data_IF_887942821893
#
_entry.id   IF_887942821893
#
_cell.length_a   1.000
_cell.length_b   1.000
_cell.length_c   1.000
_cell.angle_alpha   90.00
_cell.angle_beta   90.00
_cell.angle_gamma   90.00
#
_symmetry.space_group_name_H-M   'P 1'
#
loop_
_entity.id
_entity.type
_entity.pdbx_description
1 polymer ?
#
# COMPACT_ATOMS: atom_id res chain seq x y z
N UNK A 1 -20.03 -28.61 -47.37
CA UNK A 1 -20.33 -27.39 -46.34
C UNK A 1 -20.48 -26.01 -47.47
N UNK A 2 -20.16 -25.94 -48.42
CA UNK A 2 -19.78 -25.51 -50.26
C UNK A 2 -20.75 -24.89 -50.98
N UNK A 3 -22.21 -24.74 -50.38
CA UNK A 3 -23.65 -23.95 -50.72
C UNK A 3 -24.11 -22.75 -50.84
N UNK A 4 -23.67 -22.39 -49.25
CA UNK A 4 -24.38 -20.96 -48.74
C UNK A 4 -23.42 -19.78 -49.56
N UNK A 5 -22.14 -19.99 -49.54
CA UNK A 5 -21.76 -18.67 -50.52
C UNK A 5 -21.97 -18.36 -51.37
N UNK A 6 -22.63 -18.77 -52.29
CA UNK A 6 -22.83 -17.90 -53.29
C UNK A 6 -24.52 -17.26 -53.19
N UNK A 7 -25.07 -17.76 -52.17
CA UNK A 7 -26.58 -17.05 -51.98
C UNK A 7 -26.34 -15.73 -51.01
N UNK A 8 -25.17 -15.86 -50.06
CA UNK A 8 -24.99 -14.40 -49.06
C UNK A 8 -24.31 -13.01 -49.88
N UNK A 9 -23.32 -14.12 -51.22
CA UNK A 9 -22.26 -13.14 -52.02
C UNK A 9 -23.73 -12.29 -52.88
N UNK A 10 -24.69 -13.09 -53.27
CA UNK A 10 -26.04 -12.42 -54.02
C UNK A 10 -26.61 -11.66 -53.25
N UNK A 11 -27.05 -12.01 -51.62
CA UNK A 11 -27.78 -11.14 -51.49
C UNK A 11 -26.90 -9.95 -51.06
N UNK A 12 -25.50 -9.63 -50.98
CA UNK A 12 -24.71 -8.61 -50.28
C UNK A 12 -24.51 -7.88 -51.87
N UNK A 13 -24.29 -8.72 -52.85
CA UNK A 13 -24.55 -7.84 -54.40
C UNK A 13 -26.29 -7.23 -54.66
N UNK A 14 -27.17 -7.79 -54.22
CA UNK A 14 -29.03 -7.37 -54.15
C UNK A 14 -29.11 -5.76 -53.31
N UNK A 15 -28.34 -6.65 -51.77
CA UNK A 15 -27.86 -4.50 -51.14
C UNK A 15 -26.90 -3.98 -51.43
N UNK A 16 -26.13 -3.97 -51.92
CA UNK A 16 -25.49 -3.19 -53.29
C UNK A 16 -26.57 -2.09 -53.62
N UNK A 17 -26.72 -3.50 -54.72
CA UNK A 17 -28.11 -2.65 -56.02
C UNK A 17 -28.88 -1.75 -55.34
N UNK A 18 -29.53 -1.82 -54.42
CA UNK A 18 -30.79 -1.74 -53.46
C UNK A 18 -29.89 -0.14 -52.85
N UNK A 19 -29.00 -0.32 -52.41
CA UNK A 19 -28.17 1.31 -51.44
C UNK A 19 -27.80 2.05 -52.69
N UNK A 20 -27.63 1.76 -53.97
CA UNK A 20 -27.36 2.47 -55.07
C UNK A 20 -28.07 4.29 -55.02
N UNK A 21 -27.43 4.78 -54.71
CA UNK A 21 -28.10 6.13 -54.49
C UNK A 21 -28.73 7.04 -56.03
N UNK A 22 -28.49 6.38 -57.10
CA UNK A 22 -28.77 7.10 -57.94
C UNK A 22 -30.11 6.30 -58.62
N UNK A 23 -30.63 5.32 -57.73
CA UNK A 23 -31.92 4.33 -58.03
C UNK A 23 -32.87 5.12 -57.40
N UNK A 24 -32.93 5.76 -56.15
CA UNK A 24 -34.02 6.39 -55.31
C UNK A 24 -34.15 7.95 -56.21
N UNK A 25 -33.47 9.01 -56.91
CA UNK A 25 -33.69 9.88 -57.37
C UNK A 25 -34.60 9.67 -58.77
N UNK A 26 -35.13 8.88 -59.17
CA UNK A 26 -36.06 8.59 -60.46
C UNK A 26 -37.38 8.82 -59.73
N UNK A 27 -38.25 9.87 -59.58
CA UNK A 27 -38.91 10.23 -61.11
C UNK A 27 -39.24 11.45 -60.38
N UNK A 28 -39.26 12.82 -61.32
CA UNK A 28 -39.54 13.87 -60.94
C UNK A 28 -38.80 14.99 -60.52
N UNK A 29 -37.84 15.19 -60.25
CA UNK A 29 -36.52 16.25 -60.08
C UNK A 29 -35.69 16.84 -61.45
N UNK A 30 -35.35 17.92 -62.17
CA UNK A 30 -34.85 18.38 -62.64
C UNK A 30 -33.35 18.28 -62.52
N UNK A 31 -32.35 17.63 -63.48
CA UNK A 31 -31.21 17.37 -63.80
C UNK A 31 -29.84 18.19 -62.27
N UNK A 32 -30.69 19.62 -62.71
CA UNK A 32 -29.47 19.92 -61.50
C UNK A 32 -29.63 20.29 -59.75
N UNK A 33 -30.99 19.80 -59.82
CA UNK A 33 -31.69 19.41 -57.98
C UNK A 33 -31.08 18.10 -58.13
N UNK A 34 -31.34 16.89 -58.91
CA UNK A 34 -30.74 16.27 -58.88
C UNK A 34 -29.62 15.96 -58.53
N UNK A 35 -28.22 16.78 -59.19
CA UNK A 35 -27.00 16.52 -58.89
C UNK A 35 -26.45 16.75 -57.38
N UNK A 36 -27.22 18.30 -57.00
CA UNK A 36 -27.34 18.80 -55.53
C UNK A 36 -27.35 17.85 -54.28
N UNK A 37 -29.11 16.78 -54.77
CA UNK A 37 -28.99 15.99 -53.74
C UNK A 37 -28.39 14.15 -53.52
N UNK A 38 -27.95 14.27 -54.75
CA UNK A 38 -26.70 13.08 -54.70
C UNK A 38 -25.38 13.72 -54.12
N UNK A 39 -25.13 14.86 -54.00
CA UNK A 39 -23.94 15.59 -53.68
C UNK A 39 -23.98 15.30 -52.01
N UNK A 40 -24.75 15.79 -51.61
CA UNK A 40 -25.94 15.97 -49.94
C UNK A 40 -25.95 14.57 -49.62
N UNK A 41 -26.76 13.42 -50.38
CA UNK A 41 -26.32 12.20 -49.95
C UNK A 41 -25.11 11.26 -49.85
N UNK A 42 -24.67 11.76 -50.56
CA UNK A 42 -22.45 10.92 -50.74
C UNK A 42 -21.91 11.96 -48.97
N UNK A 43 -21.68 12.80 -48.97
CA UNK A 43 -21.66 13.64 -47.76
C UNK A 43 -22.70 13.09 -46.29
N UNK A 44 -23.78 12.76 -46.54
CA UNK A 44 -24.05 12.20 -45.59
C UNK A 44 -23.94 10.64 -45.07
N UNK A 45 -23.89 9.83 -46.16
CA UNK A 45 -23.23 8.36 -45.50
C UNK A 45 -21.76 8.50 -45.82
N UNK A 46 -20.95 9.69 -46.04
CA UNK A 46 -19.74 9.45 -45.76
C UNK A 46 -19.51 10.15 -44.52
N UNK A 47 -20.47 11.05 -43.86
CA UNK A 47 -20.49 11.12 -42.56
C UNK A 47 -20.84 9.90 -41.25
N UNK A 48 -22.04 9.09 -42.20
CA UNK A 48 -21.98 7.59 -41.24
C UNK A 48 -21.35 6.94 -40.93
N UNK A 49 -20.03 6.53 -42.10
CA UNK A 49 -19.29 6.00 -42.36
C UNK A 49 -18.02 6.28 -41.32
N UNK A 50 -18.06 7.50 -41.55
CA UNK A 50 -17.00 8.35 -40.35
C UNK A 50 -17.20 7.70 -38.93
N UNK A 51 -18.74 8.27 -38.63
CA UNK A 51 -19.42 8.15 -37.14
C UNK A 51 -19.39 6.55 -36.57
N UNK A 52 -18.97 5.53 -37.54
CA UNK A 52 -19.36 4.40 -37.07
C UNK A 52 -17.28 4.00 -37.17
N UNK A 53 -16.87 4.28 -37.73
CA UNK A 53 -15.56 4.51 -37.71
C UNK A 53 -14.81 4.88 -36.22
N UNK A 54 -15.35 6.12 -36.29
CA UNK A 54 -15.38 6.39 -34.71
C UNK A 54 -15.78 5.63 -33.47
N UNK A 55 -16.49 5.31 -33.41
CA UNK A 55 -17.28 4.13 -32.36
C UNK A 55 -16.74 3.06 -32.19
N UNK A 56 -15.90 2.58 -33.25
CA UNK A 56 -14.85 1.36 -33.10
C UNK A 56 -13.91 1.87 -32.44
N UNK A 57 -13.12 2.76 -32.99
CA UNK A 57 -12.07 3.23 -32.50
C UNK A 57 -12.37 3.74 -30.61
N UNK A 58 -13.48 4.09 -30.40
CA UNK A 58 -13.72 4.45 -28.82
C UNK A 58 -13.65 3.09 -27.85
N UNK A 59 -14.87 2.08 -28.73
CA UNK A 59 -14.94 0.65 -28.44
C UNK A 59 -13.31 -0.05 -27.81
N UNK A 60 -12.39 -0.06 -28.79
CA UNK A 60 -11.10 -0.55 -29.29
C UNK A 60 -10.53 0.24 -27.88
N UNK A 61 -10.49 1.43 -27.78
CA UNK A 61 -9.94 2.10 -26.95
C UNK A 61 -10.31 1.65 -25.33
N UNK A 62 -11.03 1.80 -25.04
CA UNK A 62 -11.98 1.58 -23.80
C UNK A 62 -11.40 0.33 -22.89
N UNK A 63 -11.78 -0.75 -24.36
CA UNK A 63 -11.66 -2.29 -23.95
C UNK A 63 -9.90 -2.54 -23.82
N UNK A 64 -9.25 -1.47 -24.60
CA UNK A 64 -7.80 -2.19 -23.94
C UNK A 64 -7.46 -1.06 -22.70
N UNK A 65 -7.83 0.17 -22.01
CA UNK A 65 -7.97 0.60 -20.92
C UNK A 65 -8.44 -0.11 -20.39
N UNK A 66 -9.52 -0.69 -20.59
CA UNK A 66 -10.47 -1.85 -19.01
C UNK A 66 -8.90 -2.95 -19.08
N UNK A 67 -8.95 -3.70 -19.92
CA UNK A 67 -7.89 -4.34 -19.99
C UNK A 67 -6.07 -4.08 -19.32
N UNK A 68 -5.63 -3.00 -19.19
CA UNK A 68 -4.65 -2.71 -18.94
C UNK A 68 -4.41 -1.39 -17.46
N UNK A 69 -5.98 -1.29 -17.55
CA UNK A 69 -5.66 -1.18 -15.51
C UNK A 69 -6.15 -2.35 -14.64
N UNK A 70 -7.02 -2.99 -15.65
CA UNK A 70 -6.77 -4.47 -14.67
C UNK A 70 -5.60 -5.40 -14.52
N UNK A 71 -4.76 -5.42 -15.31
CA UNK A 71 -3.38 -5.75 -15.27
C UNK A 71 -2.41 -5.07 -14.48
N UNK A 72 -2.72 -4.11 -14.70
CA UNK A 72 -1.88 -3.35 -13.76
C UNK A 72 -2.14 -3.19 -12.08
N UNK A 73 -3.50 -3.12 -11.63
CA UNK A 73 -4.23 -3.25 -10.53
C UNK A 73 -3.82 -5.08 -9.95
N UNK A 74 -3.83 -5.89 -11.18
CA UNK A 74 -3.27 -7.44 -10.39
C UNK A 74 -1.61 -7.29 -9.64
N UNK A 75 -0.99 -6.85 -11.08
CA UNK A 75 0.33 -6.56 -10.44
C UNK A 75 1.13 -5.74 -9.42
N UNK A 76 0.18 -4.76 -9.09
CA UNK A 76 0.45 -4.10 -7.73
C UNK A 76 -0.43 -4.97 -6.72
N UNK A 77 -1.07 -5.27 -6.82
CA UNK A 77 -2.19 -6.48 -5.85
C UNK A 77 -0.57 -7.68 -5.46
N UNK A 78 -0.57 -8.24 -6.17
CA UNK A 78 0.72 -9.25 -6.47
C UNK A 78 2.03 -8.20 -5.59
N UNK A 79 2.54 -7.20 -6.20
CA UNK A 79 3.72 -6.66 -5.34
C UNK A 79 3.25 -6.07 -3.68
N UNK A 80 2.18 -5.46 -3.85
CA UNK A 80 1.08 -5.49 -2.41
C UNK A 80 1.49 -6.42 -1.63
N UNK A 81 0.93 -7.70 -1.70
CA UNK A 81 0.82 -8.98 -0.94
C UNK A 81 2.44 -9.50 -0.72
N UNK A 82 3.27 -9.11 -1.80
CA UNK A 82 4.98 -9.78 -1.29
C UNK A 82 5.49 -8.82 0.00
N UNK A 83 5.08 -7.44 -0.09
CA UNK A 83 5.64 -6.21 0.48
C UNK A 83 4.54 -6.85 1.87
N UNK A 84 3.28 -6.95 1.80
CA UNK A 84 2.92 -7.10 3.24
C UNK A 84 3.57 -8.25 4.33
N UNK A 85 3.82 -9.61 3.05
CA UNK A 85 4.70 -10.39 3.87
C UNK A 85 5.66 -10.27 4.37
N UNK A 86 6.53 -9.33 3.83
CA UNK A 86 7.87 -9.01 4.26
C UNK A 86 7.60 -7.96 5.60
N UNK A 87 6.26 -6.97 5.73
CA UNK A 87 6.58 -6.30 6.28
C UNK A 87 6.47 -7.35 7.48
N UNK A 88 5.27 -8.06 7.76
CA UNK A 88 4.65 -8.89 8.62
C UNK A 88 6.09 -9.60 9.58
N UNK A 89 6.83 -10.00 8.09
CA UNK A 89 7.96 -11.13 9.24
C UNK A 89 8.93 -10.04 9.51
N UNK A 90 9.25 -9.34 9.04
CA UNK A 90 10.11 -8.16 9.45
C UNK A 90 9.55 -7.61 11.18
N UNK A 91 8.29 -7.09 11.07
CA UNK A 91 7.58 -7.01 12.59
C UNK A 91 7.55 -8.28 13.22
N UNK A 92 7.40 -9.10 13.27
CA UNK A 92 7.95 -10.55 14.28
C UNK A 92 9.44 -10.53 14.34
N UNK A 93 10.40 -10.47 13.55
CA UNK A 93 11.84 -10.30 13.74
C UNK A 93 11.95 -8.93 14.81
N UNK A 94 11.92 -7.73 14.14
CA UNK A 94 11.71 -6.36 15.51
C UNK A 94 11.47 -7.35 16.74
N UNK A 95 10.05 -7.56 16.88
CA UNK A 95 9.14 -7.84 18.14
C UNK A 95 10.38 -9.10 18.87
N UNK A 96 10.71 -10.20 18.09
CA UNK A 96 11.33 -11.01 18.68
C UNK A 96 12.75 -10.52 19.25
N UNK A 97 13.95 -9.96 18.75
CA UNK A 97 14.70 -9.00 18.91
C UNK A 97 14.59 -8.26 20.11
N UNK A 98 13.40 -7.70 19.92
CA UNK A 98 13.71 -7.03 21.27
C UNK A 98 13.13 -7.60 22.78
N UNK A 99 12.65 -9.16 22.62
CA UNK A 99 12.29 -9.37 23.11
C UNK A 99 13.99 -10.58 23.86
N UNK A 100 14.62 -11.09 23.02
CA UNK A 100 15.92 -11.02 23.22
C UNK A 100 16.63 -10.70 24.01
N UNK A 101 16.69 -8.77 23.75
CA UNK A 101 17.23 -7.80 23.98
C UNK A 101 17.62 -7.46 25.58
N UNK A 102 15.56 -7.98 25.92
CA UNK A 102 15.04 -7.97 27.17
C UNK A 102 15.73 -8.67 28.14
N UNK A 103 15.73 -9.77 27.80
CA UNK A 103 16.45 -11.04 28.53
C UNK A 103 17.87 -11.03 28.54
N UNK A 104 18.50 -10.78 27.68
CA UNK A 104 20.26 -10.08 27.83
C UNK A 104 20.25 -8.97 29.10
N UNK A 105 19.32 -8.22 28.92
CA UNK A 105 19.63 -7.08 30.13
C UNK A 105 19.68 -7.18 30.88
N UNK A 106 18.53 -7.92 31.18
CA UNK A 106 17.29 -8.60 32.29
C UNK A 106 18.85 -9.28 33.31
N UNK A 107 19.63 -10.59 32.62
CA UNK A 107 20.63 -11.16 33.18
C UNK A 107 21.67 -10.32 33.46
N UNK A 108 22.23 -9.10 32.63
CA UNK A 108 23.21 -8.59 33.12
C UNK A 108 22.32 -7.64 34.13
N UNK A 109 21.28 -7.09 34.08
CA UNK A 109 20.94 -6.09 35.48
C UNK A 109 20.95 -6.81 36.80
N UNK A 110 20.95 -8.36 36.54
CA UNK A 110 20.62 -9.11 38.08
C UNK A 110 22.37 -9.09 38.65
N UNK A 111 22.92 -9.54 37.48
CA UNK A 111 24.80 -9.62 37.82
C UNK A 111 25.42 -8.18 38.13
N UNK A 112 24.65 -7.39 37.51
CA UNK A 112 25.51 -5.76 37.50
C UNK A 112 25.21 -5.12 39.34
N UNK A 113 23.58 -5.44 39.39
CA UNK A 113 23.37 -4.51 40.68
C UNK A 113 23.55 -3.01 40.48
N UNK A 114 23.53 -2.94 39.32
CA UNK A 114 23.99 -0.95 38.62
C UNK A 114 22.71 -0.61 38.39
N UNK A 115 22.00 1.09 38.85
CA UNK A 115 21.29 2.05 38.56
C UNK A 115 21.30 2.27 37.32
N UNK A 116 22.46 2.23 36.46
CA UNK A 116 22.51 2.75 35.14
C UNK A 116 22.36 1.66 34.24
N UNK A 117 22.32 -0.48 34.70
CA UNK A 117 21.67 -1.20 33.97
C UNK A 117 20.41 -1.25 33.95
N UNK A 118 20.16 -1.17 35.16
CA UNK A 118 18.67 -1.24 35.85
C UNK A 118 18.19 -0.12 34.66
N UNK A 119 18.48 1.06 34.53
CA UNK A 119 17.69 1.78 33.52
C UNK A 119 17.49 1.55 32.34
N UNK A 120 18.80 1.31 31.57
CA UNK A 120 18.78 0.61 30.42
C UNK A 120 17.95 -1.06 30.22
N UNK A 121 17.94 -1.32 30.90
CA UNK A 121 17.12 -2.87 30.88
C UNK A 121 15.01 -1.99 30.89
N UNK A 122 15.09 -1.17 31.39
CA UNK A 122 13.28 -0.31 31.98
C UNK A 122 13.35 0.31 30.44
N UNK A 123 14.33 0.52 29.86
CA UNK A 123 14.13 1.21 28.48
C UNK A 123 13.83 -0.07 27.52
N UNK A 124 14.72 -0.98 27.34
CA UNK A 124 14.61 -2.74 26.72
C UNK A 124 12.48 -3.21 27.02
N UNK A 125 12.46 -2.99 28.19
CA UNK A 125 11.29 -3.26 28.63
C UNK A 125 10.18 -2.21 27.81
N UNK A 126 10.31 -0.87 28.32
CA UNK A 126 9.04 0.05 27.16
C UNK A 126 9.12 0.04 26.01
N UNK A 127 10.61 -0.16 24.99
CA UNK A 127 10.05 -1.00 24.00
C UNK A 127 9.60 -2.41 23.64
N UNK A 128 9.64 -2.99 23.81
CA UNK A 128 8.80 -4.66 24.67
C UNK A 128 7.50 -4.01 24.48
N UNK A 129 6.89 -3.49 25.36
CA UNK A 129 5.81 -3.16 26.07
C UNK A 129 5.25 -2.10 24.97
N UNK A 130 5.64 -1.72 24.41
CA UNK A 130 5.21 -0.84 23.14
C UNK A 130 5.15 -1.45 21.91
N UNK A 131 6.51 -2.55 21.89
CA UNK A 131 6.12 -3.42 20.99
C UNK A 131 4.37 -4.16 20.74
N UNK A 132 4.47 -4.58 22.07
CA UNK A 132 3.11 -5.63 22.62
C UNK A 132 2.00 -4.97 22.28
N UNK A 133 1.70 -3.61 22.00
CA UNK A 133 0.83 -2.48 22.22
C UNK A 133 0.60 -2.71 20.93
N UNK A 134 1.62 -1.96 19.90
CA UNK A 134 1.19 -2.94 18.39
C UNK A 134 0.78 -3.74 17.90
N UNK A 135 1.29 -4.83 18.14
CA UNK A 135 1.31 -6.14 17.97
C UNK A 135 -0.28 -6.72 18.05
N UNK A 136 -0.59 -6.27 19.32
CA UNK A 136 -2.16 -6.37 20.30
C UNK A 136 -3.35 -5.62 18.71
N UNK A 137 -2.79 -4.54 18.72
CA UNK A 137 -3.76 -3.56 18.01
C UNK A 137 -3.79 -4.09 16.19
N UNK A 138 -2.98 -4.61 15.61
CA UNK A 138 -2.54 -4.81 14.82
C UNK A 138 -3.57 -6.44 14.68
N UNK A 139 -3.50 -6.94 16.07
CA UNK A 139 -4.65 -8.48 16.38
C UNK A 139 -6.05 -7.79 16.35
N UNK A 140 -6.16 -6.97 16.99
CA UNK A 140 -7.52 -6.46 17.29
C UNK A 140 -8.11 -5.43 16.16
N UNK A 141 -7.25 -5.41 14.91
CA UNK A 141 -8.28 -4.66 13.94
C UNK A 141 -8.12 -5.91 13.07
N UNK A 142 -7.45 -7.19 12.99
CA UNK A 142 -7.50 -8.31 12.46
C UNK A 142 -8.81 -9.34 12.99
N UNK A 143 -9.25 -9.10 13.95
CA UNK A 143 -10.14 -9.44 14.76
C UNK A 143 -10.96 -9.21 14.55
N UNK A 144 -11.83 -7.44 14.37
CA UNK A 144 -12.97 -7.21 14.43
C UNK A 144 -13.70 -7.43 12.89
N UNK A 145 -15.08 -7.77 13.10
CA UNK A 145 -15.96 -8.21 11.88
C UNK A 145 -16.00 -6.91 10.95
N UNK A 146 -15.88 -7.05 9.73
CA UNK A 146 -16.08 -5.48 9.01
C UNK A 146 -17.55 -4.83 9.08
N UNK A 147 -18.76 -5.73 9.31
CA UNK A 147 -19.94 -5.68 8.80
C UNK A 147 -20.44 -4.48 10.02
N UNK A 148 -19.90 -4.97 11.17
CA UNK A 148 -20.58 -3.99 12.34
C UNK A 148 -19.72 -2.16 12.51
N UNK A 149 -18.53 -1.99 11.75
CA UNK A 149 -17.94 -1.07 11.60
C UNK A 149 -17.39 -0.48 10.40
N UNK A 150 -17.83 0.15 9.52
CA UNK A 150 -16.97 0.45 8.17
C UNK A 150 -16.15 1.48 8.05
N UNK A 151 -16.12 2.26 9.05
CA UNK A 151 -15.55 3.67 9.28
C UNK A 151 -14.34 4.04 11.00
N UNK A 152 -14.04 2.62 11.17
CA UNK A 152 -12.77 2.48 12.40
C UNK A 152 -11.89 2.47 12.99
N UNK A 153 -11.27 1.44 12.01
CA UNK A 153 -10.00 0.73 11.89
C UNK A 153 -8.57 1.74 12.57
N UNK A 154 -8.69 2.67 11.67
CA UNK A 154 -7.88 3.94 11.98
C UNK A 154 -7.58 4.54 13.60
N UNK A 155 -8.75 4.24 14.24
CA UNK A 155 -9.21 4.53 15.25
C UNK A 155 -7.89 3.93 16.22
N UNK A 156 -7.91 3.01 15.94
CA UNK A 156 -7.47 1.72 17.00
C UNK A 156 -5.88 2.18 16.72
N UNK A 157 -5.45 2.33 15.78
CA UNK A 157 -4.30 2.43 15.08
C UNK A 157 -3.53 3.89 16.13
N UNK A 158 -4.46 5.29 15.63
CA UNK A 158 -4.20 6.14 16.43
C UNK A 158 -4.17 6.20 18.35
N UNK A 159 -4.95 5.29 18.72
CA UNK A 159 -4.79 5.11 20.22
C UNK A 159 -3.56 4.23 20.64
N UNK A 160 -3.49 3.51 20.06
CA UNK A 160 -2.01 2.45 20.03
C UNK A 160 -0.99 3.55 20.16
N UNK A 161 -0.62 4.80 18.89
CA UNK A 161 0.20 5.60 19.60
C UNK A 161 0.33 6.40 20.32
N UNK A 162 -1.27 6.98 20.92
CA UNK A 162 -1.36 7.82 22.02
C UNK A 162 -0.89 7.18 23.33
N UNK A 163 -1.54 5.78 23.78
CA UNK A 163 -0.80 5.17 24.97
C UNK A 163 0.79 4.99 24.93
N UNK A 164 1.62 4.44 23.93
CA UNK A 164 2.81 4.30 23.66
C UNK A 164 3.60 6.02 23.58
N UNK A 165 2.91 6.73 23.39
CA UNK A 165 3.44 8.38 23.81
C UNK A 165 3.47 8.82 25.48
N UNK A 166 2.56 8.66 25.76
CA UNK A 166 1.73 8.80 27.47
C UNK A 166 2.94 7.47 28.08
N UNK A 167 3.59 6.59 27.67
CA UNK A 167 4.28 5.68 28.16
C UNK A 167 5.49 5.71 28.09
N UNK A 168 5.89 6.69 27.23
CA UNK A 168 7.71 6.50 27.04
C UNK A 168 7.66 7.84 27.68
N UNK A 169 6.96 9.09 27.69
CA UNK A 169 6.42 10.15 28.26
C UNK A 169 7.21 9.91 29.78
N UNK A 170 6.07 9.40 30.48
CA UNK A 170 6.15 8.93 32.00
C UNK A 170 7.43 8.19 32.59
N UNK A 171 7.84 7.46 31.70
CA UNK A 171 9.12 6.86 31.61
C UNK A 171 10.05 7.97 31.69
N UNK A 172 11.06 8.55 30.71
CA UNK A 172 11.52 9.28 30.97
C UNK A 172 11.48 10.45 32.12
N UNK A 173 10.16 11.00 32.68
CA UNK A 173 10.02 11.31 33.54
C UNK A 173 11.00 11.01 34.95
N UNK A 174 10.43 9.62 35.01
CA UNK A 174 10.98 8.51 35.95
C UNK A 174 12.16 8.22 36.25
N UNK A 175 13.13 8.40 34.93
CA UNK A 175 14.46 8.59 34.89
C UNK A 175 15.18 9.65 35.05
N UNK A 176 14.39 10.56 34.96
CA UNK A 176 15.02 12.22 34.94
C UNK A 176 14.79 12.27 36.81
N UNK A 177 14.25 11.72 37.16
CA UNK A 177 14.15 12.05 38.48
C UNK A 177 15.14 11.53 39.60
N UNK A 178 15.12 9.71 39.06
CA UNK A 178 15.89 8.40 39.79
C UNK A 178 17.46 8.91 39.33
N UNK A 179 17.66 9.73 38.15
CA UNK A 179 18.72 10.42 37.80
C UNK A 179 19.34 11.21 38.74
N UNK A 180 18.20 11.99 39.39
CA UNK A 180 18.37 13.34 39.72
C UNK A 180 18.55 13.08 41.19
N UNK A 181 17.90 12.49 42.07
CA UNK A 181 17.92 11.50 43.67
C UNK A 181 19.52 10.52 43.61
N UNK A 182 20.15 9.92 42.60
CA UNK A 182 21.54 9.46 42.72
C UNK A 182 22.53 10.55 42.64
N UNK A 183 22.08 11.75 42.27
CA UNK A 183 22.62 12.88 41.78
C UNK A 183 23.20 12.85 43.48
N UNK A 184 22.00 13.72 44.18
CA UNK A 184 21.63 14.21 45.64
C UNK A 184 21.91 13.49 46.72
N UNK A 185 21.50 11.86 46.32
CA UNK A 185 22.44 10.86 47.80
C UNK A 185 23.58 11.00 48.02
N UNK A 186 24.71 11.17 46.96
CA UNK A 186 25.81 11.38 47.02
C UNK A 186 26.59 10.26 47.54
N UNK A 187 25.70 8.62 47.87
CA UNK A 187 26.33 7.16 47.59
C UNK A 187 26.82 6.67 46.17
N UNK A 188 27.13 7.10 45.16
CA UNK A 188 27.69 7.32 43.99
C UNK A 188 29.53 6.69 44.39
N UNK A 189 29.08 5.17 44.79
CA UNK A 189 30.24 4.07 44.65
C UNK A 189 29.69 3.60 43.07
N UNK A 190 30.07 3.81 41.69
CA UNK A 190 30.26 3.20 40.86
C UNK A 190 30.46 1.96 40.45
N UNK A 191 29.99 1.14 41.03
CA UNK A 191 31.10 -0.19 41.07
C UNK A 191 30.65 -0.45 39.63
N UNK A 192 30.96 0.69 38.32
CA UNK A 192 31.36 0.47 37.01
C UNK A 192 32.52 -0.38 36.63
N UNK A 193 32.36 -1.67 36.97
CA UNK A 193 33.07 -2.87 36.52
C UNK A 193 33.50 -2.86 35.23
N UNK A 194 34.38 -3.17 34.31
CA UNK A 194 34.68 -3.61 33.26
C UNK A 194 33.57 -4.25 32.15
N UNK A 195 33.00 -5.31 33.13
CA UNK A 195 31.97 -6.19 32.40
C UNK A 195 30.43 -5.21 32.28
N UNK A 196 30.23 -4.44 33.27
CA UNK A 196 29.04 -3.89 33.23
C UNK A 196 28.60 -2.27 31.80
N UNK A 197 30.20 -1.61 31.63
CA UNK A 197 30.48 -1.03 30.61
C UNK A 197 30.20 -1.91 29.65
N UNK A 198 31.03 -2.82 29.23
CA UNK A 198 30.70 -3.51 27.79
C UNK A 198 29.70 -4.14 27.59
N UNK A 199 29.03 -4.37 28.49
CA UNK A 199 27.05 -4.60 27.75
C UNK A 199 26.96 -3.57 27.64
N UNK A 200 26.90 -2.20 28.92
CA UNK A 200 25.72 -1.14 28.22
C UNK A 200 26.11 -0.46 26.84
N UNK A 201 27.67 -0.63 26.35
CA UNK A 201 28.12 -0.72 24.84
C UNK A 201 27.44 -1.50 23.83
N UNK A 202 27.31 -2.68 24.44
CA UNK A 202 26.98 -3.94 23.76
C UNK A 202 25.05 -3.50 23.67
N UNK A 203 24.45 -2.69 24.30
CA UNK A 203 23.08 -2.65 24.32
C UNK A 203 23.14 -1.49 23.36
N UNK A 204 23.52 -0.66 23.55
CA UNK A 204 23.51 0.72 21.97
C UNK A 204 23.98 0.69 20.97
N UNK A 205 25.26 -0.59 21.00
CA UNK A 205 25.51 -0.75 19.22
C UNK A 205 24.36 -1.48 18.60
N UNK A 206 23.89 -2.48 19.20
CA UNK A 206 22.47 -3.60 19.28
C UNK A 206 21.11 -2.10 18.46
N UNK A 207 20.94 -1.45 19.88
CA UNK A 207 20.28 -0.28 19.07
C UNK A 207 20.34 0.60 18.02
N UNK A 208 21.85 0.80 17.72
CA UNK A 208 21.97 1.81 16.72
C UNK A 208 21.96 1.51 15.38
N UNK A 209 22.54 -0.40 15.61
CA UNK A 209 21.97 -1.09 14.31
C UNK A 209 20.93 -1.52 13.52
N UNK A 210 19.96 -1.67 14.60
CA UNK A 210 18.31 -1.73 14.55
C UNK A 210 17.80 -0.51 13.71
N UNK A 211 18.05 0.84 14.79
CA UNK A 211 18.12 2.27 14.25
C UNK A 211 18.34 1.98 12.59
N UNK A 212 19.96 1.88 12.05
CA UNK A 212 19.94 1.76 11.09
C UNK A 212 19.58 0.83 9.74
N UNK A 213 19.33 -0.50 10.47
CA UNK A 213 18.00 -1.25 9.37
C UNK A 213 16.53 -0.99 9.70
N UNK A 214 15.86 -0.02 10.69
CA UNK A 214 15.04 0.68 10.08
C UNK A 214 14.70 1.93 8.97
N UNK A 215 15.92 2.88 9.37
CA UNK A 215 15.97 4.21 8.36
C UNK A 215 16.19 3.72 7.19
N UNK A 216 17.26 2.70 6.81
CA UNK A 216 17.21 2.30 5.00
C UNK A 216 15.85 1.63 4.95
N UNK A 217 15.18 1.15 5.72
CA UNK A 217 14.02 0.65 5.13
C UNK A 217 12.72 1.76 5.03
N UNK A 218 12.52 2.63 5.52
CA UNK A 218 12.08 3.70 5.89
C UNK A 218 12.30 4.77 4.61
N UNK A 219 13.57 4.84 3.87
CA UNK A 219 13.59 5.77 3.19
C UNK A 219 13.38 5.16 1.33
N UNK A 220 13.34 3.77 0.77
CA UNK A 220 13.30 2.96 0.13
C UNK A 220 12.06 4.24 -1.18
N UNK A 221 11.43 5.17 -0.63
CA UNK A 221 10.40 6.13 -1.48
C UNK A 221 10.64 7.60 -1.15
N UNK A 222 11.43 8.29 -2.38
CA UNK A 222 11.58 9.31 -2.43
C UNK A 222 11.87 9.41 -3.91
#
# INVERSE_FOLDING_TARGET
>A
MEEKEPLLENQRIERRRTSDPRLILTNKAGFFTRRKRLKKLKEFYENQDRLIENYHIDEQCFNKSDFDHVAIEMARNEMNKKGQRMDRLMARIIFGLNVVLLGANLMASILSHSYSVVSAFIDNAMDLTTSLIVQTSVWAINNTNMLNYPRGRERLEIVSVIVCSTIMGVANIMMIVQSAQAIISNQVNPEATIPTISILLGGITIRIILLAICYSKKFPRM
#
